data_IF_973179983876
#
_entry.id   IF_973179983876
#
_cell.length_a   1.000
_cell.length_b   1.000
_cell.length_c   1.000
_cell.angle_alpha   90.00
_cell.angle_beta   90.00
_cell.angle_gamma   90.00
#
_symmetry.space_group_name_H-M   'P 1'
#
loop_
_entity.id
_entity.type
_entity.pdbx_description
1 polymer ?
#
# COMPACT_ATOMS: atom_id res chain seq x y z
N UNK A 1 -13.89 46.43 4.31
CA UNK A 1 -13.14 45.87 2.71
C UNK A 1 -11.93 46.00 3.02
N UNK A 2 -11.04 45.10 3.28
CA UNK A 2 -9.78 44.46 3.27
C UNK A 2 -9.60 43.22 2.81
N UNK A 3 -9.06 43.01 1.63
CA UNK A 3 -8.74 42.24 0.76
C UNK A 3 -7.22 41.86 0.63
N UNK A 4 -6.99 40.70 1.63
CA UNK A 4 -4.86 40.52 1.53
C UNK A 4 -4.96 39.50 0.31
N UNK A 5 -4.41 39.79 -0.31
CA UNK A 5 -3.52 39.15 -1.18
C UNK A 5 -2.35 38.01 -0.75
N UNK A 6 -2.28 36.63 -1.18
CA UNK A 6 -1.51 36.04 -0.34
C UNK A 6 -0.84 35.23 -1.87
N UNK A 7 0.60 35.97 -2.05
CA UNK A 7 1.15 35.17 -3.02
C UNK A 7 1.99 33.67 -2.65
N UNK A 8 1.74 33.70 -3.84
CA UNK A 8 2.13 31.92 -3.93
C UNK A 8 4.06 31.65 -4.70
N UNK A 9 4.57 31.05 -4.07
CA UNK A 9 6.06 30.98 -4.08
C UNK A 9 6.28 29.53 -4.36
N UNK A 10 6.17 29.44 -5.89
CA UNK A 10 6.59 28.58 -6.73
C UNK A 10 7.95 28.26 -6.41
N UNK A 11 8.98 27.07 -5.82
CA UNK A 11 10.20 26.67 -5.77
C UNK A 11 10.45 25.65 -6.71
N UNK A 12 11.25 26.19 -7.82
CA UNK A 12 11.61 25.80 -8.98
C UNK A 12 13.12 24.68 -8.26
N UNK A 13 13.61 23.41 -8.27
CA UNK A 13 14.46 22.69 -7.65
C UNK A 13 15.44 21.97 -9.51
N UNK A 14 16.44 22.55 -9.62
CA UNK A 14 16.77 22.28 -11.04
C UNK A 14 17.84 20.92 -10.39
N UNK A 15 18.34 19.98 -10.98
CA UNK A 15 18.98 19.09 -10.98
C UNK A 15 20.31 19.37 -11.96
N UNK A 16 21.78 19.67 -11.76
CA UNK A 16 22.35 19.12 -12.51
C UNK A 16 23.06 18.27 -11.41
N UNK A 17 22.98 17.12 -12.19
CA UNK A 17 24.24 16.08 -12.35
C UNK A 17 25.05 16.17 -13.40
N UNK A 18 26.20 16.89 -13.25
CA UNK A 18 27.91 16.82 -14.04
C UNK A 18 28.51 15.56 -14.23
N UNK A 19 28.50 14.58 -15.42
CA UNK A 19 29.45 13.48 -15.73
C UNK A 19 30.95 14.38 -15.84
N UNK A 20 32.17 13.47 -14.87
CA UNK A 20 33.26 13.80 -15.79
C UNK A 20 33.85 12.35 -15.58
N UNK A 21 34.70 12.01 -16.17
CA UNK A 21 36.08 10.63 -16.22
C UNK A 21 37.40 11.33 -15.94
N UNK A 22 37.62 11.08 -15.24
CA UNK A 22 39.32 11.03 -15.16
C UNK A 22 39.84 9.88 -15.69
N UNK A 23 40.92 9.73 -16.51
CA UNK A 23 41.76 8.47 -17.01
C UNK A 23 43.23 9.05 -16.03
N UNK A 24 43.20 7.42 -15.62
CA UNK A 24 44.75 8.29 -14.73
C UNK A 24 45.65 6.68 -15.74
N UNK A 25 46.43 7.18 -16.35
CA UNK A 25 47.75 6.32 -17.03
C UNK A 25 48.95 5.73 -15.81
N UNK A 26 48.35 4.58 -15.60
CA UNK A 26 50.14 3.53 -15.05
C UNK A 26 50.95 2.76 -16.15
N UNK A 27 51.75 3.47 -16.25
CA UNK A 27 52.69 2.70 -17.09
C UNK A 27 52.63 1.21 -15.92
N UNK A 28 53.07 -0.25 -16.86
CA UNK A 28 53.23 -1.63 -15.89
C UNK A 28 54.37 -2.20 -16.98
N UNK A 29 55.83 -2.87 -15.85
CA UNK A 29 56.50 -2.92 -16.09
C UNK A 29 56.15 -4.59 -16.54
N UNK A 30 57.32 -5.01 -17.91
CA UNK A 30 57.22 -6.59 -18.49
C UNK A 30 57.87 -7.47 -17.29
N UNK A 31 57.15 -8.40 -17.14
CA UNK A 31 57.28 -9.55 -16.77
C UNK A 31 56.73 -10.99 -17.32
N UNK A 32 57.72 -11.71 -18.15
CA UNK A 32 57.28 -12.74 -19.12
C UNK A 32 56.14 -13.96 -18.91
N UNK A 33 55.43 -14.58 -19.67
CA UNK A 33 54.47 -15.27 -19.56
C UNK A 33 54.75 -16.89 -19.31
N UNK A 34 54.90 -16.89 -17.68
CA UNK A 34 54.02 -18.36 -17.90
C UNK A 34 53.11 -18.49 -18.19
N UNK A 35 52.52 -19.43 -18.27
CA UNK A 35 51.38 -20.31 -19.26
C UNK A 35 49.97 -19.87 -18.35
N UNK A 36 49.33 -19.02 -18.89
CA UNK A 36 48.27 -18.27 -18.55
C UNK A 36 47.02 -19.07 -18.16
N UNK A 37 46.98 -19.69 -17.34
CA UNK A 37 45.65 -19.97 -16.34
C UNK A 37 45.34 -18.44 -16.01
N UNK A 38 43.85 -18.37 -16.40
CA UNK A 38 43.09 -17.46 -16.48
C UNK A 38 43.21 -16.76 -14.76
N UNK A 39 43.37 -15.93 -14.65
CA UNK A 39 42.93 -15.19 -13.38
C UNK A 39 42.55 -15.77 -12.02
N UNK A 40 40.55 -16.28 -12.77
CA UNK A 40 39.77 -16.88 -11.94
C UNK A 40 39.79 -18.31 -11.70
N UNK A 41 41.06 -19.03 -12.63
CA UNK A 41 41.20 -20.33 -12.40
C UNK A 41 41.84 -20.74 -11.87
N UNK A 42 43.17 -19.98 -11.45
CA UNK A 42 43.93 -20.18 -10.04
C UNK A 42 43.52 -19.79 -8.63
N UNK A 43 42.24 -18.37 -8.11
CA UNK A 43 41.65 -17.83 -7.31
C UNK A 43 40.52 -19.66 -6.89
N UNK A 44 39.82 -20.02 -7.94
CA UNK A 44 39.05 -21.13 -7.80
C UNK A 44 39.84 -22.62 -7.21
N UNK A 45 41.15 -22.41 -7.77
CA UNK A 45 41.72 -23.81 -7.23
C UNK A 45 42.30 -23.56 -5.89
N UNK A 46 42.57 -22.72 -5.37
CA UNK A 46 43.41 -21.93 -4.17
C UNK A 46 41.98 -22.07 -3.05
N UNK A 47 40.83 -21.75 -3.59
CA UNK A 47 39.72 -22.32 -2.95
C UNK A 47 39.14 -23.47 -2.59
N UNK A 48 39.59 -24.16 -3.77
CA UNK A 48 39.02 -25.96 -4.26
C UNK A 48 39.85 -26.57 -2.70
N UNK A 49 41.46 -25.79 -2.35
CA UNK A 49 42.20 -27.20 -1.30
C UNK A 49 41.77 -26.42 -0.32
N UNK A 50 41.23 -25.70 0.22
CA UNK A 50 40.95 -25.33 1.80
C UNK A 50 40.07 -26.56 2.41
N UNK A 51 40.64 -27.40 3.11
CA UNK A 51 39.18 -28.43 3.47
C UNK A 51 38.51 -27.43 4.78
N UNK A 52 37.06 -27.20 4.49
CA UNK A 52 36.46 -26.47 5.24
C UNK A 52 36.06 -26.20 6.58
N UNK A 53 37.28 -27.78 6.87
CA UNK A 53 37.19 -28.04 8.27
C UNK A 53 37.98 -27.16 9.39
N UNK A 54 39.13 -26.62 8.58
CA UNK A 54 40.28 -26.31 9.29
C UNK A 54 40.99 -24.36 8.94
N UNK A 55 39.99 -24.11 8.31
CA UNK A 55 40.21 -22.76 7.66
C UNK A 55 40.13 -21.68 9.19
N UNK A 56 41.32 -21.09 9.77
CA UNK A 56 41.18 -20.40 10.67
C UNK A 56 41.26 -19.01 10.21
N UNK A 57 41.30 -18.65 9.09
CA UNK A 57 41.13 -17.64 8.47
C UNK A 57 39.85 -17.33 8.10
N UNK A 58 39.02 -18.06 7.75
CA UNK A 58 37.35 -17.98 7.51
C UNK A 58 36.78 -17.58 8.90
N UNK A 59 37.08 -18.18 9.66
CA UNK A 59 36.69 -18.03 11.16
C UNK A 59 36.88 -16.96 11.85
N UNK A 60 38.05 -16.50 11.98
CA UNK A 60 38.59 -14.94 11.96
C UNK A 60 37.73 -14.17 11.25
N UNK A 61 37.52 -14.41 10.07
CA UNK A 61 36.87 -13.15 9.41
C UNK A 61 35.18 -13.32 9.50
N UNK A 62 34.56 -14.62 9.61
CA UNK A 62 33.38 -14.67 10.89
C UNK A 62 33.29 -14.22 11.86
N UNK A 63 33.95 -14.15 12.39
CA UNK A 63 34.15 -13.81 13.92
C UNK A 63 34.50 -12.27 14.46
N UNK A 64 35.30 -11.68 13.57
CA UNK A 64 36.15 -10.65 13.67
C UNK A 64 35.61 -9.43 12.96
N UNK A 65 34.97 -10.20 11.85
CA UNK A 65 34.48 -8.54 10.81
C UNK A 65 33.09 -8.64 11.08
N UNK A 66 31.76 -9.44 10.87
CA UNK A 66 30.78 -9.47 10.77
C UNK A 66 30.07 -10.74 11.09
N UNK A 67 29.51 -10.56 12.31
CA UNK A 67 29.04 -11.56 12.74
C UNK A 67 26.96 -11.31 11.58
N UNK A 68 26.71 -12.91 11.02
CA UNK A 68 26.32 -12.86 10.04
C UNK A 68 24.30 -12.74 10.83
N UNK A 69 24.43 -13.35 11.78
CA UNK A 69 22.86 -13.02 12.63
C UNK A 69 22.43 -11.74 12.59
N UNK A 70 23.42 -10.74 13.12
CA UNK A 70 23.34 -9.05 13.48
C UNK A 70 22.87 -9.04 12.51
N UNK A 71 23.60 -8.93 10.92
CA UNK A 71 23.29 -8.27 9.33
C UNK A 71 22.14 -8.78 8.88
N UNK A 72 21.59 -10.17 9.14
CA UNK A 72 20.15 -10.74 9.14
C UNK A 72 19.39 -10.08 9.87
N UNK A 73 19.08 -9.46 10.96
CA UNK A 73 18.94 -9.50 11.66
C UNK A 73 18.27 -7.64 11.47
N UNK A 74 19.36 -6.54 11.43
CA UNK A 74 19.40 -5.53 10.62
C UNK A 74 18.42 -5.13 9.47
N UNK A 75 18.94 -6.65 8.38
CA UNK A 75 17.87 -6.60 7.12
C UNK A 75 16.71 -6.58 7.53
N UNK A 76 15.97 -7.39 8.84
CA UNK A 76 15.13 -7.80 8.79
C UNK A 76 14.36 -6.60 9.50
N UNK A 77 14.78 -5.27 10.38
CA UNK A 77 14.05 -4.65 10.95
C UNK A 77 13.86 -3.70 9.67
N UNK A 78 14.83 -3.38 9.20
CA UNK A 78 14.62 -2.05 7.79
C UNK A 78 14.01 -3.18 6.89
N UNK A 79 13.37 -4.26 6.59
CA UNK A 79 12.25 -4.62 5.54
C UNK A 79 10.98 -4.26 6.52
N UNK A 80 11.36 -4.67 8.00
CA UNK A 80 9.90 -4.73 8.55
C UNK A 80 9.58 -3.03 8.76
N UNK A 81 10.73 -2.36 9.03
CA UNK A 81 10.21 -0.63 9.06
C UNK A 81 9.87 0.15 7.68
N UNK A 82 10.19 -0.39 6.62
CA UNK A 82 9.70 -0.10 5.32
C UNK A 82 8.41 -0.62 4.84
N UNK A 83 8.13 -1.79 5.07
CA UNK A 83 6.95 -2.38 5.01
C UNK A 83 6.03 -1.36 5.93
N UNK A 84 6.03 -1.37 7.10
CA UNK A 84 5.30 -0.49 8.08
C UNK A 84 4.76 0.77 7.42
N UNK A 85 5.76 1.45 6.88
CA UNK A 85 5.77 2.49 6.17
C UNK A 85 4.86 2.76 5.11
N UNK A 86 5.22 1.73 3.97
CA UNK A 86 4.01 1.41 3.16
C UNK A 86 2.76 0.95 3.62
N UNK A 87 2.46 0.30 4.20
CA UNK A 87 1.00 -0.23 5.16
C UNK A 87 0.41 1.56 5.54
N UNK A 88 1.26 2.20 6.37
CA UNK A 88 0.61 3.75 7.03
C UNK A 88 0.58 4.67 5.61
N UNK A 89 1.07 4.96 4.73
CA UNK A 89 0.73 5.73 3.51
C UNK A 89 -0.68 5.14 2.73
N UNK A 90 -0.38 3.79 2.71
CA UNK A 90 -1.78 3.02 2.14
C UNK A 90 -2.99 3.82 3.03
N UNK A 91 -2.93 3.51 4.60
CA UNK A 91 -3.83 3.84 5.33
C UNK A 91 -4.20 5.41 5.62
N UNK A 92 -3.35 6.40 5.43
CA UNK A 92 -3.53 7.57 4.98
C UNK A 92 -4.44 8.17 3.93
N UNK A 93 -4.54 7.13 3.00
CA UNK A 93 -5.26 8.08 1.44
C UNK A 93 -6.39 7.23 2.00
N UNK A 94 -6.66 6.37 3.19
CA UNK A 94 -7.98 5.74 3.52
C UNK A 94 -8.52 7.02 4.24
N UNK A 95 -7.84 7.45 5.45
CA UNK A 95 -8.39 8.45 6.39
C UNK A 95 -8.53 10.07 5.65
N UNK A 96 -7.23 10.38 4.86
CA UNK A 96 -7.82 11.60 3.39
C UNK A 96 -9.17 11.57 2.73
N UNK A 97 -9.56 10.37 2.45
CA UNK A 97 -10.77 10.15 1.50
C UNK A 97 -12.09 10.01 2.39
N UNK A 98 -12.14 9.79 3.81
CA UNK A 98 -12.89 9.94 5.22
C UNK A 98 -13.06 11.25 5.51
N UNK A 99 -11.96 12.06 5.61
CA UNK A 99 -11.84 13.56 5.97
C UNK A 99 -12.61 14.41 4.64
N UNK A 100 -12.89 14.36 3.65
CA UNK A 100 -13.32 14.87 2.05
C UNK A 100 -14.77 14.50 2.23
N UNK A 101 -15.17 13.24 2.57
CA UNK A 101 -16.80 12.65 3.19
C UNK A 101 -17.12 13.18 4.60
N UNK A 102 -16.76 13.80 5.06
CA UNK A 102 -16.90 14.34 6.77
C UNK A 102 -17.42 15.96 6.16
N UNK A 103 -16.57 16.46 5.05
CA UNK A 103 -16.47 17.63 4.60
C UNK A 103 -17.82 18.06 4.11
N UNK A 104 -18.13 17.24 2.73
CA UNK A 104 -18.95 17.57 1.84
C UNK A 104 -20.42 17.02 2.79
N UNK A 105 -20.60 15.86 3.92
CA UNK A 105 -22.10 15.54 4.46
C UNK A 105 -22.10 16.20 5.24
N UNK A 106 -20.84 17.71 6.10
CA UNK A 106 -21.04 18.93 6.65
C UNK A 106 -21.82 19.52 6.01
N UNK A 107 -21.61 20.21 5.01
CA UNK A 107 -22.02 20.93 3.67
C UNK A 107 -23.09 20.56 2.88
N UNK A 108 -23.45 19.35 3.00
CA UNK A 108 -25.20 18.35 2.25
C UNK A 108 -25.88 18.62 3.32
N UNK A 109 -25.75 18.82 5.01
CA UNK A 109 -26.73 18.64 5.77
C UNK A 109 -26.58 20.36 5.88
N UNK A 110 -26.04 21.17 5.68
CA UNK A 110 -26.10 22.69 5.48
C UNK A 110 -27.29 22.99 4.29
N UNK A 111 -26.69 22.71 3.32
CA UNK A 111 -27.70 23.20 2.62
C UNK A 111 -29.39 22.82 2.35
N UNK A 112 -29.09 21.34 2.68
CA UNK A 112 -30.75 20.89 3.06
C UNK A 112 -31.36 21.78 3.98
N UNK A 113 -31.05 22.17 5.20
CA UNK A 113 -31.30 23.11 6.44
C UNK A 113 -31.30 24.21 5.49
N UNK A 114 -31.01 25.26 4.23
CA UNK A 114 -31.28 26.49 3.56
C UNK A 114 -31.82 25.85 2.43
N UNK A 115 -32.45 24.84 2.24
CA UNK A 115 -33.96 24.38 0.94
C UNK A 115 -33.14 24.70 -0.31
N UNK A 116 -31.73 24.98 -0.40
CA UNK A 116 -31.26 24.19 -1.73
C UNK A 116 -30.62 23.45 -2.10
N UNK A 117 -31.56 22.58 -2.76
CA UNK A 117 -31.83 20.95 -3.15
C UNK A 117 -30.87 20.38 -4.10
N UNK A 118 -30.56 21.33 -5.21
CA UNK A 118 -29.76 21.43 -6.14
C UNK A 118 -28.39 21.17 -6.27
N UNK A 119 -27.89 21.96 -5.45
CA UNK A 119 -26.25 22.16 -4.69
C UNK A 119 -25.99 21.32 -3.46
N UNK A 120 -27.35 20.65 -2.90
CA UNK A 120 -27.15 19.45 -2.13
C UNK A 120 -27.11 17.98 -2.78
N UNK A 121 -27.47 18.02 -4.01
CA UNK A 121 -27.44 16.69 -4.60
C UNK A 121 -25.91 16.76 -5.25
N UNK A 122 -25.28 18.10 -5.65
CA UNK A 122 -23.99 18.19 -6.08
C UNK A 122 -23.04 17.32 -5.35
N UNK A 123 -22.87 17.72 -3.58
CA UNK A 123 -22.26 17.64 -2.37
C UNK A 123 -22.31 16.12 -2.33
N UNK A 124 -23.76 15.57 -2.38
CA UNK A 124 -24.00 13.72 -2.72
C UNK A 124 -23.68 12.96 -3.26
N UNK A 125 -23.16 13.36 -4.51
CA UNK A 125 -22.59 13.00 -5.35
C UNK A 125 -20.95 13.13 -5.40
N UNK A 126 -20.26 14.08 -4.70
CA UNK A 126 -19.08 14.44 -3.94
C UNK A 126 -18.64 13.46 -3.30
N UNK A 127 -19.90 13.35 -2.22
CA UNK A 127 -19.55 12.54 -0.91
C UNK A 127 -19.11 10.89 -1.65
N UNK A 128 -20.12 10.61 -2.56
CA UNK A 128 -20.28 9.50 -2.76
C UNK A 128 -19.14 8.79 -3.78
N UNK A 129 -18.44 10.10 -4.82
CA UNK A 129 -16.82 9.80 -5.44
C UNK A 129 -15.76 10.02 -4.02
N UNK A 130 -15.96 10.40 -2.99
CA UNK A 130 -15.23 10.07 -2.16
C UNK A 130 -15.34 8.32 -1.24
N UNK A 131 -16.10 8.74 -1.35
CA UNK A 131 -16.52 6.85 -0.51
C UNK A 131 -15.75 5.74 -1.11
N UNK A 132 -16.35 5.59 -2.86
CA UNK A 132 -16.03 5.13 -3.54
C UNK A 132 -14.26 4.98 -4.03
N UNK A 133 -13.73 6.13 -3.20
CA UNK A 133 -12.03 6.31 -3.15
C UNK A 133 -11.72 5.55 -1.88
N UNK A 134 -12.17 5.86 -0.66
CA UNK A 134 -12.05 5.41 0.77
C UNK A 134 -12.02 3.90 0.39
N UNK A 135 -13.29 3.13 -0.12
CA UNK A 135 -13.46 1.67 -0.67
C UNK A 135 -12.17 1.03 -1.22
N UNK A 136 -11.88 2.13 -2.03
CA UNK A 136 -10.56 1.23 -3.38
C UNK A 136 -9.35 0.95 -2.31
N UNK A 137 -9.35 2.32 -1.50
CA UNK A 137 -7.87 2.60 -0.74
C UNK A 137 -7.96 1.49 0.22
N UNK A 138 -9.16 1.00 0.81
CA UNK A 138 -9.31 -0.02 2.09
C UNK A 138 -9.13 -1.32 1.59
N UNK A 139 -9.29 -1.49 0.14
CA UNK A 139 -9.75 -2.95 -0.39
C UNK A 139 -7.79 -2.95 -0.65
N UNK A 140 -7.33 -2.20 -1.49
CA UNK A 140 -5.86 -1.76 -1.47
C UNK A 140 -5.08 -2.06 -0.25
N UNK A 141 -5.82 -1.42 0.77
CA UNK A 141 -4.84 -1.67 2.11
C UNK A 141 -4.96 -3.36 2.28
N UNK A 142 -6.08 -4.08 2.16
CA UNK A 142 -6.55 -5.19 2.40
C UNK A 142 -5.26 -6.11 2.11
N UNK A 143 -5.11 -6.06 0.55
CA UNK A 143 -4.35 -6.81 -0.30
C UNK A 143 -2.68 -6.87 0.27
N UNK A 144 -2.46 -5.68 0.35
CA UNK A 144 -0.60 -5.77 1.25
C UNK A 144 -0.75 -5.93 1.99
N UNK A 145 -1.96 -6.01 2.89
CA UNK A 145 -1.31 -6.70 4.36
C UNK A 145 -1.42 -8.17 4.10
N UNK A 146 -2.30 -8.73 3.45
CA UNK A 146 -2.30 -9.92 2.71
C UNK A 146 -1.03 -10.47 2.10
N UNK A 147 -0.53 -9.81 1.23
CA UNK A 147 0.51 -9.79 0.65
C UNK A 147 2.12 -10.15 1.64
N UNK A 148 1.59 -9.23 3.27
CA UNK A 148 2.83 -9.42 3.86
C UNK A 148 2.52 -10.52 5.11
N UNK A 149 1.60 -11.05 4.97
CA UNK A 149 1.13 -12.52 6.02
C UNK A 149 0.38 -12.08 6.98
N UNK A 150 -0.40 -11.41 6.83
CA UNK A 150 -0.97 -10.71 7.85
C UNK A 150 -2.52 -11.77 7.11
N UNK A 151 -2.67 -12.73 7.56
CA UNK A 151 -3.64 -13.57 6.94
C UNK A 151 -4.87 -13.62 8.15
N UNK A 152 -4.68 -13.85 9.73
CA UNK A 152 -5.83 -13.83 10.41
C UNK A 152 -6.36 -13.33 10.87
N UNK A 153 -7.87 -12.91 10.83
CA UNK A 153 -8.45 -11.57 11.21
C UNK A 153 -8.34 -10.18 10.50
N UNK A 154 -7.09 -10.33 9.19
CA UNK A 154 -7.31 -8.95 8.64
C UNK A 154 -8.57 -8.04 7.95
N UNK A 155 -8.98 -9.07 7.89
CA UNK A 155 -10.60 -8.44 7.10
C UNK A 155 -11.44 -7.62 8.46
N UNK A 156 -11.65 -8.02 9.72
CA UNK A 156 -11.97 -7.37 10.51
C UNK A 156 -11.05 -6.50 11.31
N UNK A 157 -10.39 -6.31 11.53
CA UNK A 157 -8.98 -5.52 11.71
C UNK A 157 -9.65 -3.97 10.84
N UNK A 158 -9.17 -4.46 9.47
CA UNK A 158 -9.41 -3.26 8.52
C UNK A 158 -10.82 -2.60 8.80
N UNK A 159 -11.83 -3.40 8.50
CA UNK A 159 -13.43 -2.95 8.53
C UNK A 159 -13.41 -2.37 10.02
N UNK A 160 -12.99 -2.57 11.06
CA UNK A 160 -13.11 -2.14 12.15
C UNK A 160 -12.39 -0.18 12.59
N UNK A 161 -11.10 -0.46 11.87
CA UNK A 161 -10.17 0.36 12.14
C UNK A 161 -10.45 1.75 11.29
N UNK A 162 -10.78 1.26 9.90
CA UNK A 162 -11.28 2.20 8.63
C UNK A 162 -13.01 2.00 8.10
N UNK A 163 -13.69 3.01 9.35
CA UNK A 163 -15.37 2.47 9.02
C UNK A 163 -15.65 3.82 8.44
N UNK A 164 -15.84 2.79 6.70
CA UNK A 164 -16.64 3.49 6.02
C UNK A 164 -18.17 4.30 6.15
N UNK A 165 -19.16 5.10 6.47
CA UNK A 165 -20.16 5.31 6.28
C UNK A 165 -20.88 5.07 4.89
N UNK A 166 -22.11 5.06 5.07
CA UNK A 166 -23.14 4.43 3.93
C UNK A 166 -23.60 5.71 3.10
N UNK A 167 -23.63 5.28 1.66
CA UNK A 167 -23.65 6.47 0.57
C UNK A 167 -24.84 7.44 0.42
N UNK A 168 -24.63 8.53 0.39
CA UNK A 168 -25.75 9.59 0.53
C UNK A 168 -26.71 9.41 -0.51
N UNK A 169 -28.43 9.80 -0.91
CA UNK A 169 -29.03 9.83 -1.66
C UNK A 169 -28.72 10.79 -2.50
N UNK A 170 -28.74 10.16 -3.83
CA UNK A 170 -28.46 11.76 -4.96
C UNK A 170 -29.95 11.86 -6.06
N UNK A 171 -30.67 11.11 -5.39
CA UNK A 171 -31.96 11.37 -6.47
C UNK A 171 -32.78 11.80 -5.08
N UNK A 172 -33.81 13.05 -5.49
CA UNK A 172 -34.12 13.69 -4.55
C UNK A 172 -35.52 12.92 -4.20
N UNK A 173 -36.41 12.11 -4.98
CA UNK A 173 -37.76 11.21 -4.97
C UNK A 173 -37.17 10.24 -3.94
N UNK A 174 -35.90 9.84 -3.61
CA UNK A 174 -35.40 9.03 -2.36
C UNK A 174 -35.67 10.14 -1.25
N UNK A 175 -35.34 10.98 -1.01
CA UNK A 175 -35.31 12.32 0.03
C UNK A 175 -36.60 12.50 0.64
N UNK A 176 -37.86 11.79 0.16
CA UNK A 176 -39.34 11.63 0.58
C UNK A 176 -39.25 11.09 1.83
N UNK A 177 -39.68 11.36 2.63
CA UNK A 177 -39.35 10.26 4.10
C UNK A 177 -40.99 9.28 3.17
N UNK A 178 -40.55 8.09 2.98
CA UNK A 178 -41.57 7.05 2.82
C UNK A 178 -42.37 6.95 4.15
N UNK A 179 -43.88 8.35 4.06
CA UNK A 179 -44.58 8.24 5.29
C UNK A 179 -45.89 6.55 5.12
N UNK A 180 -45.33 5.77 4.27
CA UNK A 180 -46.07 4.25 4.02
C UNK A 180 -45.29 3.27 5.27
N UNK A 181 -45.72 3.14 6.28
CA UNK A 181 -45.97 2.31 6.72
C UNK A 181 -46.34 1.49 6.07
N UNK A 182 -46.30 0.43 4.81
CA UNK A 182 -47.10 -0.70 4.75
C UNK A 182 -46.32 -1.82 4.84
N UNK A 183 -46.67 -2.81 5.94
CA UNK A 183 -46.71 -4.17 6.34
C UNK A 183 -46.72 -4.60 5.24
N UNK A 184 -46.05 -5.53 4.76
CA UNK A 184 -45.52 -6.30 3.80
C UNK A 184 -46.03 -7.58 4.84
N UNK A 185 -46.75 -8.29 4.30
CA UNK A 185 -47.19 -9.22 4.70
C UNK A 185 -46.37 -10.52 3.92
N UNK A 186 -46.26 -11.23 4.44
CA UNK A 186 -44.82 -12.40 3.44
C UNK A 186 -46.11 -13.68 2.52
N UNK A 187 -46.40 -13.14 1.46
CA UNK A 187 -46.58 -14.49 0.47
C UNK A 187 -45.56 -14.86 -0.13
N UNK A 188 -45.02 -16.08 0.20
CA UNK A 188 -44.17 -16.88 -0.26
C UNK A 188 -44.48 -17.12 -2.20
N UNK A 189 -43.37 -16.71 -3.00
CA UNK A 189 -43.33 -17.01 -4.36
C UNK A 189 -41.41 -17.67 -4.18
N UNK A 190 -41.30 -18.94 -4.41
CA UNK A 190 -39.52 -19.08 -4.14
C UNK A 190 -39.43 -19.64 -6.01
N UNK A 191 -39.49 -18.25 -6.93
CA UNK A 191 -38.79 -18.75 -7.90
C UNK A 191 -37.11 -18.97 -7.76
N UNK A 192 -36.64 -19.95 -8.46
CA UNK A 192 -35.17 -20.40 -8.16
C UNK A 192 -34.45 -19.25 -8.56
N UNK A 193 -34.32 -18.34 -7.72
CA UNK A 193 -32.96 -17.73 -8.15
C UNK A 193 -31.78 -18.11 -8.64
N UNK A 194 -31.43 -18.03 -9.69
CA UNK A 194 -30.20 -17.81 -10.39
C UNK A 194 -29.18 -17.80 -9.33
N UNK A 195 -28.44 -18.76 -8.83
CA UNK A 195 -27.10 -17.98 -8.12
C UNK A 195 -26.48 -16.93 -8.31
N UNK A 196 -26.96 -15.97 -7.71
CA UNK A 196 -26.07 -15.04 -8.07
C UNK A 196 -25.03 -15.25 -7.36
N UNK A 197 -23.37 -15.35 -7.98
CA UNK A 197 -22.27 -15.32 -7.61
C UNK A 197 -21.88 -14.35 -6.83
N UNK A 198 -21.81 -15.96 -5.46
CA UNK A 198 -21.80 -15.01 -4.10
C UNK A 198 -20.97 -14.11 -4.10
N UNK A 199 -20.95 -13.18 -3.05
CA UNK A 199 -19.97 -12.07 -2.58
C UNK A 199 -18.84 -12.51 -2.44
N UNK A 200 -17.56 -11.82 -3.68
CA UNK A 200 -16.35 -12.53 -3.41
C UNK A 200 -15.72 -13.36 -2.34
N UNK A 201 -16.52 -12.35 -1.30
CA UNK A 201 -15.62 -13.18 0.22
C UNK A 201 -16.22 -14.39 -0.04
N UNK A 202 -17.38 -15.06 -0.15
CA UNK A 202 -17.71 -16.61 -0.31
C UNK A 202 -16.99 -17.56 -0.69
N UNK A 203 -16.27 -16.93 -1.84
CA UNK A 203 -15.39 -17.45 -2.54
C UNK A 203 -13.97 -17.67 -2.04
N UNK A 204 -13.48 -17.07 -1.21
CA UNK A 204 -12.57 -16.61 -0.82
C UNK A 204 -12.56 -17.55 0.56
N UNK A 205 -13.28 -17.85 1.26
CA UNK A 205 -13.32 -18.83 2.06
C UNK A 205 -13.18 -19.88 2.15
N UNK A 206 -14.29 -20.27 0.86
CA UNK A 206 -13.81 -21.48 0.18
C UNK A 206 -13.10 -22.42 -0.13
N UNK A 207 -12.17 -21.29 -0.70
CA UNK A 207 -11.01 -21.71 -1.44
C UNK A 207 -9.75 -21.82 -0.37
N UNK A 208 -9.91 -21.09 1.08
CA UNK A 208 -8.33 -20.73 1.06
C UNK A 208 -8.53 -21.60 2.76
N UNK A 209 -9.24 -22.30 3.13
CA UNK A 209 -9.07 -23.54 3.71
C UNK A 209 -8.12 -24.61 3.31
N UNK A 210 -6.88 -24.48 3.06
CA UNK A 210 -6.09 -25.43 2.81
C UNK A 210 -5.61 -26.43 4.08
N UNK A 211 -6.17 -27.51 4.07
CA UNK A 211 -5.85 -28.34 5.26
C UNK A 211 -4.29 -29.03 5.45
#
# INVERSE_FOLDING_TARGET
>A
MHRAKILHRFGQCSLHRRLQPMFASFSSSSSSPTSKEKTWERSAKLVKNTDATNNQYLDKIRSETVDPALQIKTIEDELCGAIGKALGKQGDKILNAVREMKEHKLRYDQLLLEASFDEAIDFATRYNEARERAIKARWELLVHRQAVGFTVGNHSYVHNAFRIPDALPVNLDELKPNNDMQRKTPSEEVVPKKEKFGDQLDWWQKIGRWK
#
